data_IF_696558388503
#
_entry.id   IF_696558388503
#
_cell.length_a   1.000
_cell.length_b   1.000
_cell.length_c   1.000
_cell.angle_alpha   90.00
_cell.angle_beta   90.00
_cell.angle_gamma   90.00
#
_symmetry.space_group_name_H-M   'P 1'
#
loop_
_entity.id
_entity.type
_entity.pdbx_description
1 polymer ?
#
# COMPACT_ATOMS: atom_id res chain seq x y z
N UNK A 1 -9.86 6.61 -7.19
CA UNK A 1 -8.48 5.72 -6.86
C UNK A 1 -7.04 6.10 -7.53
N UNK A 2 -7.14 7.21 -8.24
CA UNK A 2 -5.74 7.52 -9.39
C UNK A 2 -4.63 8.16 -8.16
N UNK A 3 -5.09 8.98 -7.30
CA UNK A 3 -4.07 9.68 -6.25
C UNK A 3 -3.38 8.21 -5.47
N UNK A 4 -3.88 7.47 -4.92
CA UNK A 4 -3.58 6.13 -4.22
C UNK A 4 -2.66 5.25 -4.72
N UNK A 5 -2.80 5.38 -6.30
CA UNK A 5 -2.40 4.58 -7.42
C UNK A 5 -0.79 5.07 -7.68
N UNK A 6 -0.59 6.87 -7.86
CA UNK A 6 0.15 7.53 -8.43
C UNK A 6 1.30 7.54 -7.08
N UNK A 7 0.51 7.64 -6.16
CA UNK A 7 1.63 7.63 -4.18
C UNK A 7 1.98 6.44 -4.23
N UNK A 8 1.12 4.87 -4.25
CA UNK A 8 1.96 4.02 -4.09
C UNK A 8 2.98 3.68 -5.66
N UNK A 9 2.87 4.14 -6.86
CA UNK A 9 3.52 3.74 -7.56
C UNK A 9 4.99 4.46 -7.33
N UNK A 10 4.68 5.42 -6.55
CA UNK A 10 6.00 6.41 -6.63
C UNK A 10 6.75 6.35 -5.61
N UNK A 11 6.36 4.87 -4.99
CA UNK A 11 7.33 4.27 -3.44
C UNK A 11 8.34 2.62 -4.17
N UNK A 12 7.85 2.46 -5.66
CA UNK A 12 8.21 1.72 -6.28
C UNK A 12 9.24 1.96 -6.74
N UNK A 13 10.08 0.78 -7.36
CA UNK A 13 11.71 1.01 -7.93
C UNK A 13 11.26 1.86 -9.04
N UNK A 14 10.50 0.94 -10.25
CA UNK A 14 10.14 1.27 -10.94
C UNK A 14 8.37 1.53 -11.17
N UNK A 15 8.32 3.02 -11.08
CA UNK A 15 6.79 3.51 -10.96
C UNK A 15 5.85 3.38 -12.45
N UNK A 16 6.82 3.21 -13.39
CA UNK A 16 5.79 2.83 -14.52
C UNK A 16 5.27 1.80 -14.74
N UNK A 17 5.84 0.85 -13.75
CA UNK A 17 5.57 -0.74 -14.06
C UNK A 17 4.84 -1.18 -12.80
N UNK A 18 4.00 -0.49 -12.23
CA UNK A 18 2.97 -0.72 -11.33
C UNK A 18 2.13 -1.37 -11.52
N UNK A 19 1.63 -2.44 -11.18
CA UNK A 19 0.23 -3.16 -11.21
C UNK A 19 -0.23 -3.04 -10.14
N UNK A 20 -1.80 -3.28 -9.80
CA UNK A 20 -2.61 -3.05 -8.93
C UNK A 20 -3.62 -4.00 -9.02
N UNK A 21 -3.99 -4.62 -7.82
CA UNK A 21 -5.15 -5.87 -7.22
C UNK A 21 -5.94 -5.45 -6.22
N UNK A 22 -6.37 -6.38 -6.10
CA UNK A 22 -7.47 -5.98 -5.02
C UNK A 22 -7.95 -5.04 -3.88
N UNK A 23 -7.49 -4.07 -5.10
CA UNK A 23 -7.90 -2.78 -4.40
C UNK A 23 -9.54 -2.12 -3.73
N UNK A 24 -9.62 -2.21 -2.53
CA UNK A 24 -10.50 -1.70 -1.53
C UNK A 24 -10.53 -0.63 -0.62
N UNK A 25 -11.74 0.40 -1.03
CA UNK A 25 -11.73 1.50 0.00
C UNK A 25 -13.08 1.27 0.89
N UNK A 26 -12.45 1.78 2.29
CA UNK A 26 -13.74 1.77 3.02
C UNK A 26 -12.95 2.25 4.57
N UNK A 27 -14.06 2.91 5.43
CA UNK A 27 -13.69 3.11 6.53
C UNK A 27 -13.41 2.06 7.14
N UNK A 28 -12.22 2.16 8.22
CA UNK A 28 -11.48 1.27 8.75
C UNK A 28 -10.77 2.19 10.68
N UNK A 29 -10.85 1.47 11.22
CA UNK A 29 -10.38 2.04 12.47
C UNK A 29 -8.55 1.82 12.40
N UNK A 30 -8.23 2.64 13.09
CA UNK A 30 -6.87 2.59 13.41
C UNK A 30 -6.26 2.06 14.33
N UNK A 31 -5.20 1.90 14.25
CA UNK A 31 -4.62 1.36 16.18
C UNK A 31 -5.00 1.69 17.43
N UNK A 32 -5.45 3.17 17.02
CA UNK A 32 -6.28 3.99 18.56
C UNK A 32 -7.47 4.10 18.60
N UNK A 33 -8.04 3.46 17.41
CA UNK A 33 -9.94 3.18 17.29
C UNK A 33 -10.33 4.18 16.64
N UNK A 34 -9.88 4.95 16.14
CA UNK A 34 -10.13 6.68 15.43
C UNK A 34 -10.44 5.98 13.69
N UNK A 35 -11.69 6.42 13.40
CA UNK A 35 -11.91 6.14 11.98
C UNK A 35 -11.38 6.99 10.94
N UNK A 36 -10.69 6.03 9.85
CA UNK A 36 -9.41 6.47 9.07
C UNK A 36 -10.30 5.88 7.58
N UNK A 37 -10.20 6.88 6.63
CA UNK A 37 -10.74 6.25 5.32
C UNK A 37 -9.47 5.69 4.56
N UNK A 38 -9.63 4.60 3.91
CA UNK A 38 -8.32 4.06 3.65
C UNK A 38 -8.62 3.12 2.70
N UNK A 39 -7.25 3.18 1.67
CA UNK A 39 -7.74 1.82 0.25
C UNK A 39 -6.40 0.77 0.56
N UNK A 40 -6.95 -0.13 1.13
CA UNK A 40 -6.26 -1.45 0.82
C UNK A 40 -5.87 -2.42 -0.25
N UNK A 41 -4.52 -3.03 -0.98
CA UNK A 41 -4.97 -3.66 -1.97
C UNK A 41 -2.87 -4.77 -2.06
N UNK A 42 -3.06 -4.97 -3.15
CA UNK A 42 -2.05 -4.97 -3.57
C UNK A 42 -1.08 -5.17 -4.79
N UNK A 43 0.08 -4.57 -5.41
CA UNK A 43 1.07 -3.64 -5.87
C UNK A 43 1.84 -4.82 -6.12
N UNK A 44 2.29 -4.87 -7.40
CA UNK A 44 3.61 -5.89 -8.14
C UNK A 44 4.21 -4.75 -8.80
N UNK A 45 5.27 -4.91 -9.63
CA UNK A 45 5.90 -4.21 -10.20
C UNK A 45 7.22 -4.94 -11.08
N UNK A 46 8.29 -4.02 -11.51
CA UNK A 46 9.53 -4.82 -11.28
C UNK A 46 10.82 -4.11 -10.70
N UNK A 47 11.83 -4.44 -10.46
CA UNK A 47 12.95 -3.97 -10.11
C UNK A 47 13.71 -3.12 -10.71
N UNK A 48 15.01 -2.64 -10.15
CA UNK A 48 15.71 -1.97 -11.37
C UNK A 48 16.65 -2.69 -12.25
N UNK A 49 16.67 -4.35 -12.26
CA UNK A 49 17.36 -5.21 -13.16
C UNK A 49 16.33 -5.92 -13.96
N UNK A 50 14.96 -4.70 -13.94
CA UNK A 50 13.88 -5.41 -15.15
C UNK A 50 12.85 -6.71 -14.62
N UNK A 51 13.75 -7.20 -13.73
CA UNK A 51 12.58 -8.45 -13.10
C UNK A 51 11.25 -8.00 -12.30
N UNK A 52 10.13 -9.07 -12.53
CA UNK A 52 9.42 -9.08 -11.69
C UNK A 52 8.92 -8.83 -9.94
N UNK A 53 8.47 -8.00 -9.34
CA UNK A 53 8.48 -8.07 -7.96
C UNK A 53 7.63 -9.10 -7.60
N UNK A 54 7.70 -9.86 -6.23
CA UNK A 54 6.57 -9.85 -6.01
C UNK A 54 5.45 -9.38 -5.66
N UNK A 55 4.34 -9.88 -5.11
CA UNK A 55 3.25 -9.26 -4.57
C UNK A 55 2.89 -8.09 -3.90
N UNK A 56 2.89 -7.36 -3.23
CA UNK A 56 2.94 -6.73 -1.76
C UNK A 56 2.15 -6.16 -1.60
N UNK A 57 1.39 -6.27 -0.22
CA UNK A 57 0.31 -5.61 0.42
C UNK A 57 0.38 -4.24 0.65
N UNK A 58 -0.89 -3.18 0.18
CA UNK A 58 0.06 -1.87 0.64
C UNK A 58 -1.41 -1.34 1.19
N UNK A 59 -0.88 0.21 1.60
CA UNK A 59 -2.09 0.73 2.67
C UNK A 59 -2.05 2.31 1.63
N UNK A 60 -3.63 2.83 2.00
CA UNK A 60 -2.87 4.18 1.57
C UNK A 60 -4.23 5.13 2.60
N UNK A 61 -3.85 6.06 2.95
CA UNK A 61 -4.49 7.05 4.29
C UNK A 61 -5.23 7.76 3.15
N UNK A 62 -6.67 8.09 2.85
CA UNK A 62 -7.06 9.28 2.25
C UNK A 62 -6.61 10.50 2.55
N UNK A 63 -7.35 10.72 3.69
CA UNK A 63 -7.17 12.16 4.32
C UNK A 63 -6.01 12.71 4.44
N UNK A 64 -4.55 11.57 4.38
CA UNK A 64 -3.66 12.28 4.86
C UNK A 64 -2.36 12.07 3.72
N UNK A 65 -3.08 11.33 2.41
CA UNK A 65 -2.83 11.30 1.43
C UNK A 65 -0.95 10.62 1.43
N UNK A 66 -1.15 9.65 2.67
CA UNK A 66 0.15 8.75 2.62
C UNK A 66 -0.13 7.19 2.58
N UNK A 67 1.02 7.01 1.87
CA UNK A 67 0.65 5.12 1.40
C UNK A 67 1.90 4.77 1.92
N UNK A 68 1.89 3.44 2.09
CA UNK A 68 2.87 2.31 2.72
C UNK A 68 2.68 0.79 1.73
N UNK A 69 3.61 0.34 1.39
CA UNK A 69 3.69 -0.85 0.80
C UNK A 69 4.63 -1.41 1.78
N UNK A 70 4.35 -2.86 1.78
CA UNK A 70 5.02 -4.10 2.80
C UNK A 70 5.75 -4.65 1.89
N UNK A 71 7.13 -4.27 2.66
CA UNK A 71 8.33 -4.74 2.11
C UNK A 71 9.16 -6.07 2.62
N UNK A 72 7.96 -6.99 3.16
CA UNK A 72 8.31 -8.16 3.60
C UNK A 72 9.17 -7.99 4.85
N UNK A 73 9.62 -7.10 5.57
CA UNK A 73 10.73 -6.52 6.89
C UNK A 73 9.27 -6.40 7.83
N UNK A 74 9.30 -7.78 8.81
CA UNK A 74 8.14 -8.20 9.74
C UNK A 74 8.67 -7.66 10.42
N UNK A 75 8.11 -6.66 11.31
CA UNK A 75 7.92 -5.43 12.16
C UNK A 75 8.13 -3.59 11.86
N UNK A 76 8.54 -3.91 10.19
CA UNK A 76 7.91 -2.30 9.77
C UNK A 76 6.68 -1.65 10.20
N UNK A 77 6.49 -0.31 9.97
CA UNK A 77 5.51 0.56 10.35
C UNK A 77 4.85 0.03 9.51
N UNK A 78 4.76 0.15 7.89
CA UNK A 78 4.44 -0.45 7.09
C UNK A 78 3.55 -2.05 7.34
N UNK A 79 4.22 -3.07 7.84
CA UNK A 79 3.49 -4.40 8.04
C UNK A 79 2.51 -4.33 9.29
N UNK A 80 2.88 -2.91 10.48
CA UNK A 80 2.21 -2.74 11.09
C UNK A 80 0.71 -2.29 11.05
N UNK A 81 0.97 -1.10 10.52
CA UNK A 81 0.15 -0.44 10.05
C UNK A 81 -1.00 -1.19 9.12
N UNK A 82 -0.43 -1.87 8.13
CA UNK A 82 -1.75 -2.81 7.09
C UNK A 82 -1.88 -3.71 7.86
N UNK A 83 -1.47 -4.40 8.72
CA UNK A 83 -2.19 -5.59 9.64
C UNK A 83 -2.97 -5.25 10.52
N UNK A 84 -3.63 -3.60 11.29
CA UNK A 84 -4.36 -3.28 12.47
C UNK A 84 -5.41 -2.81 11.19
N UNK A 85 -5.24 -2.34 10.17
CA UNK A 85 -6.46 -1.11 9.62
C UNK A 85 -6.63 -2.36 8.18
N UNK A 86 -6.10 -2.99 7.00
CA UNK A 86 -6.35 -3.67 6.32
C UNK A 86 -6.98 -5.00 6.36
N UNK A 87 -6.85 -6.19 8.28
CA UNK A 87 -6.67 -7.21 7.77
C UNK A 87 -8.12 -6.93 8.79
#
# INVERSE_FOLDING_TARGET
MDRAKVTIASKMDDPGSAEFSDMKRAMRLDMFGRAVDTICGRVKGRNASGGETGERPFLYLVKEDEAYVVDGKSGSAASTAYRNICN
#
